data_IF_441138236475
#
_entry.id   IF_441138236475
#
_cell.length_a   1.000
_cell.length_b   1.000
_cell.length_c   1.000
_cell.angle_alpha   90.00
_cell.angle_beta   90.00
_cell.angle_gamma   90.00
#
_symmetry.space_group_name_H-M   'P 1'
#
loop_
_entity.id
_entity.type
_entity.pdbx_description
1 polymer ?
#
# COMPACT_ATOMS: atom_id res chain seq x y z
N UNK A 1 -13.86 17.66 17.37
CA UNK A 1 -12.95 17.88 18.38
C UNK A 1 -12.84 15.88 19.16
N UNK A 2 -13.55 16.06 20.18
CA UNK A 2 -14.01 14.83 20.80
C UNK A 2 -13.44 12.92 20.33
N UNK A 3 -14.58 13.37 19.14
CA UNK A 3 -14.49 12.34 18.18
C UNK A 3 -13.54 12.14 17.16
N UNK A 4 -12.99 13.00 16.89
CA UNK A 4 -12.16 13.22 15.92
C UNK A 4 -10.47 12.91 16.57
N UNK A 5 -10.03 13.06 17.56
CA UNK A 5 -9.02 12.91 18.51
C UNK A 5 -9.10 11.29 18.79
N UNK A 6 -10.56 10.90 19.17
CA UNK A 6 -10.29 9.33 19.51
C UNK A 6 -10.53 8.54 18.32
N UNK A 7 -10.61 9.01 17.22
CA UNK A 7 -10.53 8.04 15.90
C UNK A 7 -8.87 8.12 15.46
N UNK A 8 -8.52 9.30 15.75
CA UNK A 8 -7.04 9.10 15.53
C UNK A 8 -5.94 8.11 16.53
N UNK A 9 -6.36 8.24 18.11
CA UNK A 9 -5.85 7.74 18.63
C UNK A 9 -5.99 5.88 18.12
N UNK A 10 -7.07 5.78 18.13
CA UNK A 10 -7.79 3.98 17.45
C UNK A 10 -7.04 3.47 16.31
N UNK A 11 -6.94 4.56 14.98
CA UNK A 11 -6.00 4.18 14.53
C UNK A 11 -4.90 3.91 14.05
N UNK A 12 -4.24 5.11 15.10
CA UNK A 12 -2.98 5.18 15.22
C UNK A 12 -1.98 3.53 16.19
N UNK A 13 -3.12 3.11 17.41
CA UNK A 13 -3.20 2.39 18.27
C UNK A 13 -2.90 0.98 17.64
N UNK A 14 -3.94 0.82 16.53
CA UNK A 14 -3.79 -0.51 15.25
C UNK A 14 -2.92 -0.51 14.74
N UNK A 15 -1.75 0.54 14.11
CA UNK A 15 -0.39 0.93 13.33
C UNK A 15 0.40 0.54 14.33
N UNK A 16 0.89 1.19 15.63
CA UNK A 16 1.62 1.16 16.64
C UNK A 16 1.81 -0.20 16.85
N UNK A 17 0.52 -1.24 17.22
CA UNK A 17 0.65 -2.24 17.72
C UNK A 17 1.57 -3.55 16.78
N UNK A 18 1.31 -2.93 15.31
CA UNK A 18 1.84 -3.46 14.33
C UNK A 18 3.27 -3.32 14.24
N UNK A 19 4.00 -1.90 14.67
CA UNK A 19 5.32 -1.72 14.27
C UNK A 19 6.00 -2.25 15.54
N UNK A 20 5.30 -2.41 16.75
CA UNK A 20 6.54 -2.88 17.79
C UNK A 20 6.82 -4.52 18.13
N UNK A 21 6.56 -5.28 16.45
CA UNK A 21 6.86 -6.17 16.03
C UNK A 21 7.47 -6.47 14.75
N UNK A 22 8.43 -6.98 14.86
CA UNK A 22 9.43 -7.17 14.26
C UNK A 22 8.87 -8.47 13.09
N UNK A 23 8.18 -7.73 11.87
CA UNK A 23 7.04 -8.22 11.41
C UNK A 23 7.32 -9.35 10.65
N UNK A 24 6.90 -11.27 10.55
CA UNK A 24 6.73 -12.04 10.28
C UNK A 24 5.07 -12.26 10.62
N UNK A 25 4.36 -12.03 9.83
CA UNK A 25 2.96 -12.28 10.15
C UNK A 25 2.37 -14.13 10.89
N UNK A 26 3.18 -13.79 11.87
CA UNK A 26 2.65 -14.80 12.74
C UNK A 26 2.76 -14.28 14.09
N UNK A 27 2.88 -12.53 14.41
CA UNK A 27 2.79 -12.75 15.85
C UNK A 27 1.82 -12.48 16.40
N UNK A 28 1.43 -12.81 18.30
CA UNK A 28 0.39 -12.93 18.78
C UNK A 28 -0.30 -11.76 18.69
N UNK A 29 0.38 -10.83 19.13
CA UNK A 29 -0.19 -9.41 19.28
C UNK A 29 -0.50 -8.74 18.05
N UNK A 30 -0.02 -8.70 16.96
CA UNK A 30 -0.90 -8.38 16.05
C UNK A 30 -2.17 -9.13 15.68
N UNK A 31 -2.08 -10.07 16.01
CA UNK A 31 -3.55 -11.20 15.32
C UNK A 31 -4.62 -10.96 16.77
N UNK A 32 -4.01 -10.56 17.95
CA UNK A 32 -5.04 -9.97 19.13
C UNK A 32 -5.35 -9.10 19.03
N UNK A 33 -4.75 -7.88 18.28
CA UNK A 33 -5.23 -6.71 18.20
C UNK A 33 -6.45 -6.75 16.81
N UNK A 34 -6.00 -7.19 15.99
CA UNK A 34 -7.10 -7.44 14.58
C UNK A 34 -8.03 -8.10 15.21
N UNK A 35 -8.12 -9.63 16.12
CA UNK A 35 -9.15 -10.21 16.75
C UNK A 35 -9.84 -9.28 17.50
N UNK A 36 -9.53 -8.49 18.27
CA UNK A 36 -10.47 -7.29 19.14
C UNK A 36 -10.98 -6.60 18.46
N UNK A 37 -10.30 -5.75 17.56
CA UNK A 37 -10.51 -4.82 16.57
C UNK A 37 -12.19 -5.53 15.92
N UNK A 38 -12.01 -6.91 15.59
CA UNK A 38 -13.24 -7.94 15.04
C UNK A 38 -13.85 -8.07 16.18
N UNK A 39 -13.85 -7.96 17.31
CA UNK A 39 -14.74 -8.40 17.93
C UNK A 39 -15.40 -7.10 18.69
N UNK A 40 -15.46 -6.37 18.84
CA UNK A 40 -15.88 -4.93 18.80
C UNK A 40 -16.88 -4.15 18.00
N UNK A 41 -17.58 -4.83 17.24
CA UNK A 41 -18.64 -4.86 16.07
C UNK A 41 -18.27 -3.46 15.60
N UNK A 42 -17.11 -3.11 15.08
CA UNK A 42 -16.82 -2.01 14.15
C UNK A 42 -16.64 -2.53 12.51
N UNK A 43 -16.83 -1.75 11.87
CA UNK A 43 -16.35 -2.46 10.49
C UNK A 43 -15.22 -1.99 10.31
N UNK A 44 -13.95 -2.90 10.17
CA UNK A 44 -13.04 -2.55 9.86
C UNK A 44 -12.43 -3.04 8.77
N UNK A 45 -12.10 -2.08 7.58
CA UNK A 45 -11.06 -2.82 6.58
C UNK A 45 -9.80 -2.49 6.90
N UNK A 46 -9.15 -3.66 6.26
CA UNK A 46 -7.35 -3.97 6.49
C UNK A 46 -7.37 -3.40 5.35
N UNK A 47 -6.21 -2.52 4.86
CA UNK A 47 -5.26 -1.76 3.30
C UNK A 47 -4.45 -2.80 3.82
N UNK A 48 -3.82 -3.60 3.18
CA UNK A 48 -2.53 -4.20 2.70
C UNK A 48 -1.61 -3.32 1.80
N UNK A 49 -0.66 -3.28 1.51
CA UNK A 49 0.12 -2.78 1.04
C UNK A 49 1.83 -3.30 0.86
N UNK A 50 2.69 -3.26 0.35
CA UNK A 50 3.78 -4.46 -0.01
C UNK A 50 4.71 -3.96 1.56
N UNK A 51 5.40 -2.90 1.95
CA UNK A 51 6.79 -2.73 2.83
C UNK A 51 5.50 -0.92 3.45
N UNK A 52 7.09 -1.21 4.12
CA UNK A 52 6.85 0.16 5.24
C UNK A 52 6.56 1.60 4.86
N UNK A 53 7.46 1.77 3.49
CA UNK A 53 7.69 2.93 2.82
C UNK A 53 5.77 3.13 2.46
N UNK A 54 5.50 2.07 1.74
CA UNK A 54 3.93 2.07 1.51
C UNK A 54 2.64 1.84 2.70
N UNK A 55 2.97 1.88 3.57
CA UNK A 55 2.16 1.58 4.90
C UNK A 55 2.55 3.72 5.72
N UNK A 56 3.41 4.15 5.53
CA UNK A 56 3.64 5.74 5.87
C UNK A 56 3.05 6.36 4.93
N UNK A 57 3.29 5.73 3.71
CA UNK A 57 2.15 6.88 2.29
C UNK A 57 1.07 7.20 3.09
N UNK A 58 0.32 5.55 2.37
CA UNK A 58 -1.20 5.50 2.62
C UNK A 58 -1.91 5.62 4.14
N UNK A 59 -1.18 5.48 5.54
CA UNK A 59 -1.57 6.14 6.34
C UNK A 59 -1.55 7.96 6.68
N UNK A 60 -0.72 8.82 6.11
CA UNK A 60 -0.47 9.97 5.56
C UNK A 60 -1.53 10.46 5.07
N UNK A 61 -2.08 9.66 3.96
CA UNK A 61 -3.38 10.14 2.76
C UNK A 61 -4.39 9.83 3.90
N UNK A 62 -4.49 8.43 4.35
CA UNK A 62 -5.81 8.80 5.31
C UNK A 62 -6.17 9.91 5.88
N UNK A 63 -5.00 9.89 6.90
CA UNK A 63 -4.76 10.88 7.98
C UNK A 63 -5.71 12.26 7.65
N UNK A 64 -4.87 12.81 6.42
CA UNK A 64 -5.58 14.34 5.89
C UNK A 64 -6.63 14.19 4.38
N UNK A 65 -7.20 13.36 4.09
CA UNK A 65 -8.22 13.01 3.34
C UNK A 65 -9.14 12.48 3.50
N UNK A 66 -9.23 11.31 4.46
CA UNK A 66 -10.23 10.49 5.47
C UNK A 66 -11.18 11.82 6.17
N UNK A 67 -12.43 11.05 6.54
CA UNK A 67 -13.49 11.46 7.25
C UNK A 67 -13.13 10.17 8.68
N UNK A 68 -13.10 11.43 9.76
CA UNK A 68 -12.92 10.60 10.95
C UNK A 68 -13.35 9.40 11.57
N UNK A 69 -14.66 8.98 10.92
CA UNK A 69 -15.36 7.28 10.37
C UNK A 69 -14.65 6.75 9.90
N UNK A 70 -14.00 7.17 8.40
CA UNK A 70 -13.36 5.75 7.26
C UNK A 70 -12.02 5.83 8.53
N UNK A 71 -11.37 6.47 8.68
CA UNK A 71 -10.19 6.86 9.73
C UNK A 71 -10.23 5.54 10.76
N UNK A 72 -11.37 6.13 11.61
CA UNK A 72 -11.76 4.88 12.85
C UNK A 72 -12.13 2.85 12.55
N UNK A 73 -12.57 3.05 10.95
CA UNK A 73 -12.88 2.05 10.22
C UNK A 73 -11.81 1.61 9.20
N UNK A 74 -10.77 2.00 8.98
CA UNK A 74 -8.94 1.67 8.66
C UNK A 74 -8.43 1.15 9.39
N UNK A 75 -7.75 0.64 8.90
CA UNK A 75 -6.34 -0.20 9.37
C UNK A 75 -5.33 -0.58 8.48
N UNK A 76 -4.11 -0.28 8.46
CA UNK A 76 -3.22 -0.31 7.24
C UNK A 76 -1.98 -1.33 7.42
N UNK A 77 -1.64 -2.14 7.21
CA UNK A 77 -0.63 -3.04 7.23
C UNK A 77 0.18 -3.50 6.08
N UNK A 78 1.54 -3.26 6.48
CA UNK A 78 2.71 -3.95 5.45
C UNK A 78 2.66 -5.26 5.40
N UNK A 79 2.49 -6.01 3.99
CA UNK A 79 3.00 -7.57 4.30
C UNK A 79 4.13 -7.92 4.25
N UNK A 80 5.34 -6.94 4.04
CA UNK A 80 6.84 -7.40 4.10
C UNK A 80 7.00 -8.05 2.58
N UNK A 81 6.48 -7.51 1.47
CA UNK A 81 6.45 -8.13 0.35
C UNK A 81 5.33 -8.58 -0.55
N UNK A 82 4.73 -8.51 -1.21
CA UNK A 82 3.42 -8.95 -2.54
C UNK A 82 3.47 -10.53 -2.16
N UNK A 83 4.21 -11.18 -2.21
CA UNK A 83 4.05 -12.97 -2.35
C UNK A 83 3.59 -13.10 -0.99
N UNK A 84 3.60 -12.65 0.07
CA UNK A 84 2.69 -12.56 1.08
C UNK A 84 1.50 -12.51 1.44
N UNK A 85 1.04 -12.15 0.41
CA UNK A 85 -0.70 -11.87 -0.08
C UNK A 85 -1.60 -13.11 0.33
N UNK A 86 -1.37 -14.11 -0.24
CA UNK A 86 -1.90 -15.23 -0.21
C UNK A 86 -1.79 -15.92 1.40
N UNK A 87 -0.79 -15.46 2.32
CA UNK A 87 -1.33 -15.12 3.88
C UNK A 87 -1.63 -14.89 4.19
N UNK A 88 -2.22 -13.14 3.94
CA UNK A 88 -2.67 -12.77 4.49
C UNK A 88 -4.21 -12.47 4.26
N UNK A 89 -4.43 -12.77 2.73
CA UNK A 89 -6.26 -13.27 2.47
C UNK A 89 -6.46 -14.41 3.09
N UNK A 90 -5.93 -15.42 3.59
CA UNK A 90 -5.78 -16.83 4.37
C UNK A 90 -6.22 -16.61 5.65
N UNK A 91 -5.59 -15.45 6.52
CA UNK A 91 -5.76 -15.25 7.85
C UNK A 91 -6.98 -14.27 7.89
N UNK A 92 -6.99 -12.71 7.67
CA UNK A 92 -7.86 -11.99 7.67
C UNK A 92 -9.17 -12.21 6.76
N UNK A 93 -8.54 -12.77 5.24
CA UNK A 93 -9.87 -12.82 4.75
C UNK A 93 -11.20 -13.91 5.02
N UNK A 94 -12.29 -14.12 4.38
CA UNK A 94 -13.53 -15.24 4.82
C UNK A 94 -12.94 -16.27 5.16
N UNK A 95 -11.71 -16.73 5.23
CA UNK A 95 -12.10 -18.22 5.81
C UNK A 95 -11.10 -18.11 6.78
N UNK A 96 -10.48 -16.71 7.26
CA UNK A 96 -10.09 -16.84 8.68
C UNK A 96 -10.83 -15.72 9.23
N UNK A 97 -10.87 -14.29 9.78
CA UNK A 97 -11.08 -13.64 10.33
C UNK A 97 -12.38 -12.78 10.00
N UNK A 98 -12.82 -12.99 8.48
CA UNK A 98 -13.80 -12.86 7.60
C UNK A 98 -13.42 -10.56 7.76
N UNK A 99 -12.25 -10.40 7.82
CA UNK A 99 -11.99 -8.96 7.77
C UNK A 99 -12.58 -8.38 6.37
N UNK A 100 -13.20 -7.17 6.06
CA UNK A 100 -13.00 -6.51 4.85
C UNK A 100 -11.67 -6.00 4.18
N UNK A 101 -10.92 -6.60 3.05
CA UNK A 101 -9.62 -6.18 2.72
C UNK A 101 -9.57 -5.22 1.86
N UNK A 102 -8.70 -4.57 1.46
CA UNK A 102 -8.15 -3.59 0.76
C UNK A 102 -6.83 -3.53 0.16
N UNK A 103 -6.35 -2.99 -0.67
CA UNK A 103 -4.77 -2.45 -0.82
C UNK A 103 -4.56 -1.85 -1.79
N UNK A 104 -3.17 -2.30 -1.99
CA UNK A 104 -2.41 -1.34 -3.17
C UNK A 104 -1.15 -2.40 -3.82
N UNK A 105 -0.64 -2.37 -4.89
CA UNK A 105 0.29 -3.31 -5.13
C UNK A 105 0.38 -3.12 -6.40
N UNK A 106 1.88 -3.31 -6.91
CA UNK A 106 2.13 -3.15 -8.27
C UNK A 106 1.95 -3.76 -9.18
N UNK A 107 1.59 -2.82 -10.44
CA UNK A 107 0.67 -3.50 -11.68
C UNK A 107 1.70 -5.37 -12.34
N UNK A 108 2.94 -4.72 -12.26
CA UNK A 108 3.88 -6.39 -12.07
C UNK A 108 3.05 -7.89 -11.59
N UNK A 109 2.92 -6.99 -10.42
CA UNK A 109 2.31 -8.23 -9.26
C UNK A 109 1.07 -8.58 -9.04
N UNK A 110 0.06 -8.73 -9.89
CA UNK A 110 -0.84 -8.79 -10.22
C UNK A 110 -1.30 -10.36 -10.17
N UNK A 111 -0.25 -11.04 -10.83
CA UNK A 111 -0.69 -12.83 -10.58
C UNK A 111 -0.80 -13.15 -9.13
N UNK A 112 0.13 -12.28 -7.93
CA UNK A 112 -0.17 -12.59 -6.86
C UNK A 112 -1.20 -12.70 -6.33
N UNK A 113 -1.68 -11.34 -6.32
CA UNK A 113 -3.13 -11.06 -6.14
C UNK A 113 -4.28 -12.32 -6.57
N UNK A 114 -4.08 -12.27 -8.09
CA UNK A 114 -5.10 -12.90 -8.33
C UNK A 114 -5.17 -14.21 -7.95
N UNK A 115 -3.74 -14.88 -7.52
CA UNK A 115 -4.01 -16.01 -7.25
C UNK A 115 -4.26 -16.72 -5.63
N UNK A 116 -4.05 -15.24 -4.99
CA UNK A 116 -4.68 -15.03 -3.58
C UNK A 116 -6.30 -15.12 -3.65
N UNK A 117 -6.71 -14.68 -4.93
CA UNK A 117 -8.22 -14.51 -4.72
C UNK A 117 -8.85 -15.58 -5.04
N UNK A 118 -8.07 -16.07 -6.00
CA UNK A 118 -8.73 -17.70 -6.50
C UNK A 118 -9.23 -17.21 -8.06
N UNK A 119 -8.52 -15.55 -8.51
CA UNK A 119 -9.14 -15.57 -10.09
C UNK A 119 -7.87 -16.68 -10.97
N UNK A 120 -8.78 -17.09 -11.67
CA UNK A 120 -8.22 -17.84 -12.71
C UNK A 120 -7.38 -17.42 -13.72
N UNK A 121 -6.16 -17.17 -13.96
CA UNK A 121 -6.07 -16.25 -15.67
C UNK A 121 -5.20 -17.60 -16.95
N UNK A 122 -5.34 -17.89 -17.85
CA UNK A 122 -4.91 -18.70 -18.53
C UNK A 122 -3.77 -18.56 -18.72
N UNK A 123 -3.23 -17.43 -18.60
CA UNK A 123 -1.99 -17.22 -18.90
C UNK A 123 -0.74 -16.85 -18.20
N UNK A 124 -0.76 -17.69 -17.30
CA UNK A 124 0.83 -18.15 -16.35
C UNK A 124 0.97 -19.44 -15.93
N UNK A 125 1.45 -20.45 -16.78
CA UNK A 125 2.10 -21.80 -16.35
C UNK A 125 3.12 -21.52 -15.82
N UNK A 126 3.76 -21.21 -14.56
CA UNK A 126 4.58 -21.44 -13.65
C UNK A 126 4.54 -22.99 -12.84
N UNK A 127 5.99 -23.48 -12.82
CA UNK A 127 6.39 -24.36 -12.21
C UNK A 127 4.76 -25.40 -11.14
N UNK A 128 4.39 -26.59 -11.59
CA UNK A 128 3.46 -26.86 -10.84
C UNK A 128 3.79 -27.46 -9.22
N UNK A 129 3.32 -27.13 -8.00
CA UNK A 129 3.33 -27.56 -6.23
C UNK A 129 1.91 -27.38 -6.22
N UNK A 130 1.24 -28.45 -6.38
CA UNK A 130 -0.06 -28.53 -5.62
C UNK A 130 -0.15 -28.75 -3.75
N UNK A 131 -1.48 -29.13 -3.19
CA UNK A 131 -3.12 -29.22 -3.49
C UNK A 131 -3.65 -28.28 -2.70
N UNK A 132 -4.78 -27.51 -3.28
CA UNK A 132 -5.65 -27.77 -2.41
C UNK A 132 -6.86 -26.67 -3.08
N UNK A 133 -7.50 -27.05 -4.55
CA UNK A 133 -8.20 -26.03 -5.31
C UNK A 133 -9.87 -26.03 -4.69
N UNK A 134 -9.80 -24.22 -4.60
CA UNK A 134 -10.98 -23.65 -4.36
C UNK A 134 -11.92 -23.74 -5.72
N UNK A 135 -12.79 -24.02 -5.64
CA UNK A 135 -14.01 -24.33 -6.85
C UNK A 135 -13.93 -22.79 -7.83
N UNK A 136 -13.29 -23.13 -8.86
CA UNK A 136 -13.09 -22.41 -10.32
C UNK A 136 -14.07 -21.10 -10.35
N UNK A 137 -13.91 -20.02 -10.30
CA UNK A 137 -14.67 -18.83 -10.21
C UNK A 137 -14.20 -18.67 -11.55
N UNK A 138 -15.33 -18.28 -12.86
CA UNK A 138 -15.38 -17.74 -14.41
C UNK A 138 -14.18 -17.37 -14.84
N UNK A 139 -13.66 -17.20 -16.12
CA UNK A 139 -12.89 -17.16 -16.52
C UNK A 139 -12.67 -15.54 -17.24
N UNK A 140 -10.97 -14.81 -16.54
CA UNK A 140 -10.96 -13.39 -16.78
C UNK A 140 -9.77 -13.41 -17.32
N UNK A 141 -9.53 -12.53 -18.76
CA UNK A 141 -8.49 -12.01 -19.16
C UNK A 141 -7.66 -10.54 -19.67
N UNK A 142 -6.84 -10.68 -18.16
CA UNK A 142 -5.58 -9.15 -18.10
C UNK A 142 -6.16 -7.76 -18.17
N UNK A 143 -7.19 -7.22 -18.77
CA UNK A 143 -8.07 -6.06 -18.29
C UNK A 143 -9.31 -6.40 -17.15
N UNK A 144 -9.63 -7.20 -17.65
CA UNK A 144 -10.98 -8.22 -16.72
C UNK A 144 -10.26 -8.43 -16.13
N UNK A 145 -8.89 -9.07 -15.55
CA UNK A 145 -8.61 -9.38 -14.13
C UNK A 145 -7.93 -8.34 -13.04
N UNK A 146 -7.49 -7.12 -13.90
CA UNK A 146 -7.59 -6.01 -13.17
C UNK A 146 -8.80 -4.92 -12.35
N UNK A 147 -9.38 -5.10 -13.42
CA UNK A 147 -10.89 -4.95 -12.91
C UNK A 147 -11.23 -5.79 -12.04
N UNK A 148 -11.29 -7.14 -11.99
CA UNK A 148 -11.87 -7.79 -11.11
C UNK A 148 -10.84 -7.53 -9.37
N UNK A 149 -9.56 -7.38 -9.76
CA UNK A 149 -8.86 -7.65 -8.59
C UNK A 149 -9.38 -5.90 -7.70
N UNK A 150 -9.67 -4.52 -8.83
CA UNK A 150 -10.36 -3.42 -8.37
C UNK A 150 -11.89 -3.75 -7.34
N UNK A 151 -12.72 -4.51 -7.94
CA UNK A 151 -13.97 -4.88 -7.77
C UNK A 151 -14.16 -5.72 -6.55
N UNK A 152 -12.83 -6.25 -6.52
CA UNK A 152 -12.28 -6.54 -4.32
C UNK A 152 -11.43 -6.11 -4.01
N UNK A 153 -11.20 -4.94 -4.30
CA UNK A 153 -10.31 -3.65 -3.16
C UNK A 153 -9.60 -3.84 -3.47
N UNK A 154 -8.72 -4.49 -4.61
CA UNK A 154 -7.16 -4.07 -4.93
C UNK A 154 -7.01 -3.01 -6.03
N UNK A 155 -5.85 -1.96 -5.82
CA UNK A 155 -5.64 -1.33 -6.86
C UNK A 155 -4.58 -1.58 -7.46
N UNK A 156 -4.18 -1.65 -8.03
CA UNK A 156 -2.77 -1.37 -9.00
C UNK A 156 -2.02 0.10 -9.33
N UNK A 157 -0.34 0.15 -8.97
CA UNK A 157 0.06 1.01 -9.04
C UNK A 157 0.37 0.99 -10.60
N UNK A 158 0.54 1.81 -11.62
CA UNK A 158 1.58 1.29 -12.49
C UNK A 158 2.91 1.04 -12.63
N UNK A 159 3.60 1.87 -12.25
CA UNK A 159 5.34 1.44 -11.62
C UNK A 159 5.46 0.53 -10.31
N UNK A 160 5.01 1.66 -9.64
CA UNK A 160 5.26 1.26 -8.16
C UNK A 160 4.54 2.88 -7.04
N UNK A 161 4.67 2.67 -6.11
CA UNK A 161 4.08 4.20 -5.36
C UNK A 161 4.95 5.11 -5.29
N UNK A 162 6.11 5.12 -5.65
CA UNK A 162 6.68 6.48 -5.37
C UNK A 162 6.36 6.92 -6.65
N UNK A 163 6.39 6.15 -8.18
CA UNK A 163 6.14 7.14 -9.34
C UNK A 163 4.67 7.39 -9.01
N UNK A 164 3.64 6.64 -9.05
CA UNK A 164 2.94 7.42 -8.65
C UNK A 164 2.60 8.77 -7.96
N UNK A 165 3.55 8.49 -6.99
CA UNK A 165 3.28 10.33 -6.27
C UNK A 165 3.98 11.47 -6.65
N UNK A 166 5.41 10.98 -7.68
CA UNK A 166 6.51 11.58 -8.28
C UNK A 166 5.76 12.53 -9.45
N UNK A 167 4.41 11.21 -10.47
CA UNK A 167 3.82 11.50 -11.63
C UNK A 167 2.87 12.86 -11.27
N UNK A 168 2.09 12.34 -9.88
CA UNK A 168 0.90 13.47 -9.54
C UNK A 168 1.69 15.06 -9.17
N UNK A 169 2.50 14.95 -8.34
CA UNK A 169 3.36 15.84 -8.14
C UNK A 169 3.88 16.62 -9.08
N UNK A 170 4.50 15.73 -9.79
CA UNK A 170 5.79 16.37 -11.12
C UNK A 170 7.16 16.90 -10.45
N UNK A 171 7.95 16.75 -11.07
CA UNK A 171 9.44 16.67 -10.83
C UNK A 171 9.65 18.20 -10.04
N UNK A 172 9.46 19.15 -10.71
CA UNK A 172 9.82 20.29 -10.26
C UNK A 172 9.26 20.56 -8.49
N UNK A 173 7.86 20.00 -8.18
CA UNK A 173 7.31 20.43 -6.59
C UNK A 173 7.99 19.13 -5.91
N UNK A 174 8.22 18.05 -6.39
CA UNK A 174 8.82 16.70 -5.46
C UNK A 174 10.79 17.55 -5.20
N UNK A 175 11.47 18.45 -6.14
CA UNK A 175 12.92 18.86 -6.28
C UNK A 175 12.46 20.01 -4.63
N UNK A 176 11.53 20.46 -4.67
CA UNK A 176 11.36 21.85 -3.82
C UNK A 176 11.00 21.27 -2.38
N UNK A 177 10.48 19.68 -2.23
CA UNK A 177 10.32 18.85 -1.08
C UNK A 177 11.62 18.27 -0.72
N UNK A 178 12.51 17.79 -1.12
CA UNK A 178 14.03 17.75 -1.51
C UNK A 178 14.71 18.70 -0.99
N UNK A 179 14.47 20.23 -1.28
CA UNK A 179 15.08 21.26 -0.90
C UNK A 179 14.91 21.57 0.53
N UNK A 180 13.26 21.24 0.80
CA UNK A 180 13.34 21.73 2.00
C UNK A 180 13.56 20.70 3.12
N UNK A 181 13.71 19.77 2.35
CA UNK A 181 14.37 18.56 3.54
C UNK A 181 15.48 18.94 4.06
N UNK A 182 16.48 19.34 3.14
CA UNK A 182 17.84 19.39 3.53
C UNK A 182 18.27 18.80 2.29
N UNK A 183 18.11 17.99 1.25
CA UNK A 183 18.46 17.19 0.94
C UNK A 183 18.94 17.48 -0.72
N UNK A 184 18.81 18.88 -1.23
CA UNK A 184 19.47 19.22 -2.09
C UNK A 184 20.88 19.42 -2.46
N UNK A 185 21.59 19.20 -1.68
CA UNK A 185 23.32 18.66 -1.94
C UNK A 185 23.53 17.06 -2.47
N UNK A 186 22.46 16.51 -2.03
CA UNK A 186 22.45 14.73 -1.96
C UNK A 186 22.24 14.60 -3.27
N UNK A 187 21.02 15.20 -3.28
CA UNK A 187 20.30 14.73 -4.95
C UNK A 187 21.00 15.70 -6.00
N UNK A 188 21.67 16.73 -6.05
CA UNK A 188 23.02 17.34 -7.01
C UNK A 188 23.92 16.22 -7.57
N UNK A 189 24.51 16.19 -6.19
CA UNK A 189 25.43 14.79 -6.15
C UNK A 189 24.93 13.73 -7.04
N UNK A 190 23.64 12.84 -6.38
CA UNK A 190 23.14 11.32 -7.26
C UNK A 190 23.11 12.11 -8.77
N UNK A 191 21.89 12.79 -8.88
CA UNK A 191 21.86 13.36 -10.64
C UNK A 191 22.97 13.11 -11.02
N UNK A 192 24.28 13.46 -10.86
CA UNK A 192 25.65 13.72 -11.81
C UNK A 192 26.02 12.27 -11.69
N UNK A 193 25.93 11.45 -10.94
CA UNK A 193 26.33 9.81 -11.12
C UNK A 193 26.58 9.57 -13.02
N UNK A 194 26.94 8.47 -13.06
CA UNK A 194 27.34 8.13 -14.51
C UNK A 194 25.77 6.85 -14.80
N UNK A 195 25.39 6.70 -13.92
CA UNK A 195 24.66 5.58 -13.97
C UNK A 195 23.15 6.10 -13.82
N UNK A 196 23.16 7.48 -13.26
CA UNK A 196 21.43 8.15 -13.09
C UNK A 196 21.96 9.40 -14.43
N UNK A 197 23.19 10.26 -14.85
CA UNK A 197 22.89 11.38 -15.52
C UNK A 197 21.82 11.05 -16.58
N UNK A 198 22.09 10.26 -17.55
CA UNK A 198 20.85 9.97 -18.82
C UNK A 198 19.51 9.57 -18.56
N UNK A 199 19.36 9.20 -17.19
CA UNK A 199 17.84 8.75 -16.87
C UNK A 199 16.90 10.18 -17.16
N UNK A 200 15.47 9.62 -17.05
CA UNK A 200 14.27 10.80 -16.70
C UNK A 200 14.04 11.62 -15.59
N UNK A 201 14.61 12.53 -15.21
CA UNK A 201 14.45 12.95 -14.24
C UNK A 201 13.65 12.60 -12.78
N UNK A 202 12.22 12.17 -13.63
CA UNK A 202 11.36 11.11 -12.44
C UNK A 202 12.31 9.92 -11.93
N UNK A 203 12.77 9.20 -13.18
CA UNK A 203 13.62 7.55 -12.41
C UNK A 203 14.50 8.73 -11.78
N UNK A 204 15.80 9.00 -11.96
CA UNK A 204 16.34 9.76 -10.87
C UNK A 204 15.91 10.36 -9.43
N UNK A 205 14.40 10.51 -9.71
CA UNK A 205 14.05 10.95 -8.44
C UNK A 205 13.76 9.36 -7.27
N UNK A 206 12.91 8.97 -8.08
CA UNK A 206 12.72 7.34 -7.70
C UNK A 206 13.68 6.66 -7.08
N UNK A 207 14.94 6.64 -7.75
CA UNK A 207 15.79 6.02 -7.43
C UNK A 207 16.51 6.58 -6.22
N UNK A 208 16.88 8.14 -6.24
CA UNK A 208 17.16 8.98 -5.58
C UNK A 208 16.52 8.80 -3.71
N UNK A 209 15.16 8.31 -3.66
CA UNK A 209 14.88 8.04 -2.84
C UNK A 209 14.98 6.71 -1.85
N UNK A 210 15.34 5.34 -2.64
CA UNK A 210 15.76 4.16 -2.73
C UNK A 210 17.15 3.86 -2.16
N UNK A 211 18.34 4.72 -2.23
CA UNK A 211 19.49 4.73 -1.99
C UNK A 211 19.80 4.55 0.01
N UNK A 212 19.28 4.98 0.36
CA UNK A 212 19.48 4.67 2.03
C UNK A 212 18.34 3.98 3.00
N UNK A 213 18.41 3.30 3.86
CA UNK A 213 17.39 2.77 4.52
C UNK A 213 17.00 4.02 5.24
N UNK A 214 15.75 4.04 5.58
CA UNK A 214 14.49 5.06 6.32
C UNK A 214 14.38 6.13 5.11
N UNK A 215 15.20 6.34 4.19
CA UNK A 215 14.73 7.76 2.77
C UNK A 215 13.24 7.13 2.27
N UNK A 216 13.67 6.23 1.63
CA UNK A 216 11.87 5.56 1.22
C UNK A 216 10.94 5.66 2.03
N UNK A 217 10.99 5.49 3.51
CA UNK A 217 9.90 5.91 4.45
C UNK A 217 9.61 7.05 4.56
N UNK A 218 10.69 8.19 4.80
CA UNK A 218 10.30 9.70 4.84
C UNK A 218 10.22 9.97 3.68
N UNK A 219 10.42 10.10 2.67
CA UNK A 219 9.96 10.29 1.51
C UNK A 219 8.25 9.89 0.76
N UNK A 220 8.07 8.94 1.19
CA UNK A 220 6.61 8.21 2.01
C UNK A 220 5.58 9.19 2.08
N UNK A 221 5.94 9.59 3.08
CA UNK A 221 5.54 10.67 4.60
C UNK A 221 5.61 12.10 3.39
N UNK A 222 6.68 12.56 3.20
CA UNK A 222 6.94 13.81 2.67
C UNK A 222 6.00 14.34 1.11
N UNK A 223 5.78 13.30 0.31
CA UNK A 223 5.13 13.53 -1.03
C UNK A 223 3.86 12.97 -0.50
N UNK A 224 3.38 12.07 0.27
CA UNK A 224 2.13 11.97 0.92
C UNK A 224 1.13 13.07 1.19
N UNK A 225 1.99 14.11 2.15
CA UNK A 225 1.60 15.23 3.08
C UNK A 225 1.04 16.42 1.96
N UNK A 226 2.15 16.45 0.63
CA UNK A 226 2.07 17.07 -0.25
C UNK A 226 0.73 16.87 -1.33
N UNK A 227 0.53 15.64 -1.41
CA UNK A 227 -1.26 15.73 -2.54
C UNK A 227 -1.95 16.35 -1.74
N UNK A 228 -2.62 17.06 -2.54
CA UNK A 228 -4.01 18.05 -2.17
C UNK A 228 -5.07 16.75 -3.26
N UNK A 229 -6.29 17.01 -3.42
CA UNK A 229 -7.35 16.25 -3.21
C UNK A 229 -7.20 16.11 -4.90
N UNK A 230 -7.22 17.35 -5.51
CA UNK A 230 -7.21 17.59 -6.54
C UNK A 230 -6.34 16.03 -8.15
N UNK A 231 -4.96 16.21 -7.13
CA UNK A 231 -4.16 15.50 -7.24
C UNK A 231 -3.61 14.11 -7.09
N UNK A 232 -4.86 13.53 -5.94
CA UNK A 232 -4.25 12.07 -5.51
C UNK A 232 -4.70 11.52 -6.60
N UNK A 233 -3.30 10.29 -6.89
CA UNK A 233 -3.36 9.29 -8.04
C UNK A 233 -4.29 8.33 -8.03
N UNK A 234 -4.70 7.98 -8.96
CA UNK A 234 -5.97 7.07 -9.10
C UNK A 234 -5.99 5.99 -8.63
N UNK A 235 -4.93 5.50 -8.23
CA UNK A 235 -5.34 4.20 -7.44
C UNK A 235 -5.22 4.38 -5.83
N UNK A 236 -4.35 5.62 -5.71
CA UNK A 236 -4.74 5.74 -4.30
C UNK A 236 -6.49 6.52 -4.01
N UNK A 237 -6.58 7.00 -5.09
CA UNK A 237 -8.06 7.81 -4.96
C UNK A 237 -9.38 6.55 -4.92
N UNK A 238 -9.10 5.68 -5.43
CA UNK A 238 -9.73 4.56 -6.02
C UNK A 238 -9.62 3.48 -4.27
N UNK A 239 -8.34 3.59 -3.69
CA UNK A 239 -8.67 3.17 -2.38
C UNK A 239 -9.79 3.98 -1.44
N UNK A 240 -9.34 5.61 -1.03
CA UNK A 240 -10.03 6.27 -0.71
C UNK A 240 -11.33 6.23 -0.73
N UNK A 241 -11.86 5.97 -1.65
CA UNK A 241 -13.55 5.97 -2.19
C UNK A 241 -13.70 4.33 -1.98
N UNK A 242 -13.10 3.70 -2.04
CA UNK A 242 -13.31 2.29 -1.71
C UNK A 242 -13.97 2.25 0.11
N UNK A 243 -13.45 2.88 1.14
CA UNK A 243 -13.20 2.72 2.01
C UNK A 243 -14.42 3.45 2.70
#
# INVERSE_FOLDING_TARGET
MQLENQARLRFREGLEAERDSRFKASSLTGLATLTRLASEAAPITVVLVEGISDQSAVTTLLERHSTSQQLAESLVLSMGGATNIGHFFRLLGPAGLDLRLAGLFDRAEAGFFQRALGLTTTAQKGPETSPAALPALPEITGTTALTALTEHGFFACQDDLEAELIRALGAARVLQLIEREGDLRSWLSFRNQPAQRERPEAKQLQRFMGTTSGRKEHYAVVLSEALAEPIIPQPLRALLDFL
#
